data_IF_086509783013
#
_entry.id   IF_086509783013
#
_cell.length_a   1.000
_cell.length_b   1.000
_cell.length_c   1.000
_cell.angle_alpha   90.00
_cell.angle_beta   90.00
_cell.angle_gamma   90.00
#
_symmetry.space_group_name_H-M   'P 1'
#
loop_
_entity.id
_entity.type
_entity.pdbx_description
1 polymer ?
#
# COMPACT_ATOMS: atom_id res chain seq x y z
N UNK A 1 -4.14 -14.80 -3.63
CA UNK A 1 -3.99 -13.09 -3.61
C UNK A 1 -3.04 -12.92 -2.49
N UNK A 2 -2.09 -11.63 -2.71
CA UNK A 2 -1.16 -11.27 -1.36
C UNK A 2 -1.60 -10.00 -0.80
N UNK A 3 -1.21 -10.03 0.62
CA UNK A 3 -1.73 -9.47 1.39
C UNK A 3 -0.33 -7.84 1.42
N UNK A 4 -0.29 -6.65 1.23
CA UNK A 4 0.78 -6.51 1.37
C UNK A 4 0.73 -5.19 2.68
N UNK A 5 1.40 -5.29 3.58
CA UNK A 5 1.32 -4.33 4.42
C UNK A 5 2.17 -3.10 4.09
N UNK A 6 1.75 -1.40 4.12
CA UNK A 6 2.53 -0.88 3.91
C UNK A 6 3.55 -0.11 5.20
N UNK A 7 4.64 -0.07 5.08
CA UNK A 7 5.41 -0.02 5.70
C UNK A 7 6.37 1.36 5.45
N UNK A 8 7.51 1.38 5.92
CA UNK A 8 8.14 3.18 5.97
C UNK A 8 9.19 2.85 4.66
N UNK A 9 9.22 1.91 4.14
CA UNK A 9 9.66 1.68 2.51
C UNK A 9 9.12 1.04 1.66
N UNK A 10 7.52 1.60 1.77
CA UNK A 10 6.81 0.98 0.60
C UNK A 10 6.15 -0.43 1.03
N UNK A 11 5.31 -1.12 -0.01
CA UNK A 11 4.53 -2.25 -0.03
C UNK A 11 5.86 -3.17 0.41
N UNK A 12 5.06 -4.64 1.56
CA UNK A 12 5.35 -5.71 1.52
C UNK A 12 4.41 -6.88 2.04
N UNK A 13 4.68 -7.87 1.65
CA UNK A 13 3.69 -9.42 1.21
C UNK A 13 4.09 -9.51 2.62
N UNK A 14 3.29 -10.06 3.28
CA UNK A 14 3.30 -10.40 4.25
C UNK A 14 2.22 -11.94 4.38
N UNK A 15 1.51 -12.05 3.83
CA UNK A 15 0.42 -12.85 3.76
C UNK A 15 -0.08 -12.88 2.54
N UNK A 16 -0.35 -14.58 1.90
CA UNK A 16 -0.47 -15.14 0.73
C UNK A 16 -2.10 -15.74 1.25
N UNK A 17 -3.21 -15.42 0.06
CA UNK A 17 -4.31 -16.35 0.45
C UNK A 17 -4.52 -17.25 -1.23
N UNK A 18 -5.00 -18.65 -0.28
CA UNK A 18 -4.70 -19.65 -1.30
C UNK A 18 -6.12 -20.00 -1.48
N UNK A 19 -6.93 -20.51 -3.01
CA UNK A 19 -8.13 -21.05 -3.26
C UNK A 19 -7.97 -22.35 -3.57
N UNK A 20 -7.87 -23.13 -2.06
CA UNK A 20 -8.02 -24.51 -2.37
C UNK A 20 -9.40 -25.25 -3.05
N UNK A 21 -9.28 -26.50 -3.79
CA UNK A 21 -10.77 -27.22 -4.12
C UNK A 21 -11.00 -28.40 -2.96
N UNK A 22 -10.56 -27.83 -2.03
CA UNK A 22 -11.39 -28.82 -0.60
C UNK A 22 -11.70 -27.78 0.47
N UNK A 23 -12.50 -28.69 1.23
CA UNK A 23 -12.49 -27.33 2.87
C UNK A 23 -11.52 -27.96 3.98
N UNK A 24 -10.89 -27.01 4.45
CA UNK A 24 -9.85 -27.60 5.47
C UNK A 24 -10.13 -26.66 7.06
N UNK A 25 -9.83 -27.33 7.80
CA UNK A 25 -10.81 -27.06 9.34
C UNK A 25 -8.79 -26.52 9.93
N UNK A 26 -8.91 -25.70 10.63
CA UNK A 26 -7.67 -25.41 11.25
C UNK A 26 -6.56 -26.47 11.91
N UNK A 27 -7.10 -27.52 12.22
CA UNK A 27 -6.43 -28.92 12.62
C UNK A 27 -5.34 -29.81 11.18
N UNK A 28 -6.33 -29.07 10.41
CA UNK A 28 -5.65 -29.76 9.01
C UNK A 28 -4.47 -29.12 8.19
N UNK A 29 -4.11 -28.17 8.99
CA UNK A 29 -3.24 -27.43 8.31
C UNK A 29 -2.32 -26.70 9.29
N UNK A 30 -1.14 -26.45 8.86
CA UNK A 30 -0.02 -25.97 9.98
C UNK A 30 1.22 -25.53 8.61
N UNK A 31 2.56 -24.53 9.35
CA UNK A 31 2.82 -24.00 8.72
C UNK A 31 3.96 -24.88 7.58
N UNK A 32 3.83 -26.09 7.61
CA UNK A 32 4.45 -27.18 6.97
C UNK A 32 3.89 -27.70 5.94
N UNK A 33 2.41 -27.32 5.91
CA UNK A 33 1.28 -28.36 4.96
C UNK A 33 1.94 -28.00 3.77
N UNK A 34 2.15 -26.11 3.49
CA UNK A 34 3.36 -25.75 2.21
C UNK A 34 4.22 -25.10 2.19
N UNK A 35 5.18 -24.76 1.20
CA UNK A 35 6.17 -24.03 1.38
C UNK A 35 5.97 -23.05 -0.11
N UNK A 36 6.75 -21.79 -0.18
CA UNK A 36 7.00 -20.71 -1.19
C UNK A 36 8.24 -20.86 -1.61
N UNK A 37 8.45 -20.68 -3.12
CA UNK A 37 9.15 -20.27 -3.36
C UNK A 37 8.90 -18.95 -4.22
N UNK A 38 10.49 -17.99 -4.23
CA UNK A 38 9.88 -16.23 -4.57
C UNK A 38 10.71 -16.36 -5.57
N UNK A 39 10.73 -15.78 -6.22
CA UNK A 39 11.51 -15.27 -8.00
C UNK A 39 11.09 -14.00 -8.05
N UNK A 40 12.16 -12.66 -7.36
CA UNK A 40 12.32 -11.64 -7.30
C UNK A 40 12.25 -10.83 -8.42
N UNK A 41 11.56 -10.40 -9.63
CA UNK A 41 11.80 -9.53 -10.82
C UNK A 41 11.56 -8.31 -10.55
N UNK A 42 12.26 -7.49 -11.02
CA UNK A 42 12.12 -6.25 -12.09
C UNK A 42 10.71 -5.94 -12.99
N UNK A 43 10.39 -4.29 -12.59
CA UNK A 43 8.75 -4.15 -13.72
C UNK A 43 8.89 -4.64 -15.40
N UNK A 44 10.13 -4.76 -15.38
CA UNK A 44 10.44 -5.44 -16.52
C UNK A 44 10.39 -6.73 -17.36
N UNK A 45 10.36 -7.34 -16.29
CA UNK A 45 10.39 -8.83 -16.31
C UNK A 45 11.55 -9.84 -16.05
N UNK A 46 12.21 -9.05 -15.92
CA UNK A 46 14.03 -9.26 -15.85
C UNK A 46 14.42 -10.18 -13.64
N UNK A 47 14.45 -11.15 -14.31
CA UNK A 47 14.91 -11.54 -12.77
C UNK A 47 16.34 -10.42 -11.77
N UNK A 48 16.14 -9.75 -10.53
CA UNK A 48 16.83 -8.84 -9.85
C UNK A 48 18.02 -9.65 -9.58
N UNK A 49 18.67 -9.09 -9.49
CA UNK A 49 20.44 -9.60 -9.54
C UNK A 49 20.24 -8.73 -8.11
N UNK A 50 21.05 -9.30 -7.60
CA UNK A 50 21.60 -9.31 -5.97
C UNK A 50 23.31 -9.58 -5.57
N UNK A 51 23.94 -8.43 -5.64
CA UNK A 51 25.08 -8.81 -5.13
C UNK A 51 25.25 -8.53 -3.68
N UNK A 52 25.53 -9.69 -2.85
CA UNK A 52 25.44 -9.29 -1.10
C UNK A 52 26.66 -8.89 -0.81
N UNK A 53 27.12 -8.48 0.28
CA UNK A 53 28.18 -7.59 0.39
C UNK A 53 29.09 -8.71 1.16
N UNK A 54 30.59 -8.41 0.54
CA UNK A 54 31.64 -9.44 -0.15
C UNK A 54 31.58 -10.47 -0.67
N UNK A 55 30.24 -10.45 -1.82
CA UNK A 55 30.29 -11.35 -3.04
C UNK A 55 31.12 -10.99 -3.91
N UNK A 56 31.63 -11.99 -4.78
CA UNK A 56 32.23 -11.37 -6.17
C UNK A 56 31.26 -11.15 -7.67
N UNK A 57 30.36 -11.57 -7.35
CA UNK A 57 29.43 -11.83 -8.19
C UNK A 57 28.08 -11.14 -8.00
N UNK A 58 26.87 -10.70 -8.60
CA UNK A 58 25.88 -10.71 -8.05
C UNK A 58 24.96 -12.77 -8.74
N UNK A 59 24.08 -12.47 -7.97
CA UNK A 59 23.57 -13.47 -7.88
C UNK A 59 21.44 -13.59 -8.13
N UNK A 60 21.44 -14.14 -9.08
CA UNK A 60 19.44 -14.60 -8.93
C UNK A 60 19.06 -14.10 -7.51
N UNK A 61 18.01 -13.19 -7.41
CA UNK A 61 17.15 -13.11 -5.92
C UNK A 61 15.55 -13.84 -6.35
N UNK A 62 16.37 -15.62 -5.37
CA UNK A 62 15.37 -16.57 -5.66
C UNK A 62 15.78 -17.00 -4.53
N UNK A 63 14.47 -17.86 -3.84
CA UNK A 63 14.36 -18.80 -2.86
C UNK A 63 13.62 -19.03 -2.41
N UNK A 64 13.35 -19.82 -1.40
CA UNK A 64 12.21 -20.42 -0.59
C UNK A 64 12.21 -18.92 0.85
N UNK A 65 10.59 -18.73 0.94
CA UNK A 65 10.14 -17.68 1.99
C UNK A 65 10.11 -18.70 3.26
N UNK A 66 9.57 -18.68 4.84
CA UNK A 66 9.27 -19.19 6.00
C UNK A 66 7.95 -18.82 5.81
N UNK A 67 6.85 -19.70 6.13
CA UNK A 67 5.65 -20.15 6.24
C UNK A 67 5.50 -19.78 8.05
N UNK A 68 5.39 -18.93 8.52
CA UNK A 68 5.41 -18.68 9.92
C UNK A 68 3.90 -18.91 10.45
N UNK A 69 2.57 -19.41 9.67
CA UNK A 69 1.70 -19.66 9.93
C UNK A 69 0.76 -19.86 8.82
N UNK A 70 -0.54 -21.27 9.06
CA UNK A 70 -1.06 -21.38 8.09
C UNK A 70 -2.51 -21.46 8.59
N UNK A 71 -3.60 -21.17 8.23
CA UNK A 71 -5.19 -21.22 8.99
C UNK A 71 -6.18 -21.01 7.57
N UNK A 72 -7.17 -21.35 7.77
CA UNK A 72 -8.45 -21.38 6.62
C UNK A 72 -9.11 -19.43 6.77
N UNK A 73 -9.21 -19.32 6.24
CA UNK A 73 -9.46 -17.88 6.05
C UNK A 73 -10.96 -17.50 5.34
N UNK A 74 -11.22 -16.33 4.96
CA UNK A 74 -12.04 -15.35 4.38
C UNK A 74 -11.10 -15.35 2.94
N UNK A 75 -11.59 -15.09 1.60
CA UNK A 75 -11.21 -14.27 0.41
C UNK A 75 -10.26 -12.94 0.83
N UNK A 76 -10.58 -12.52 2.04
CA UNK A 76 -9.83 -11.38 2.52
C UNK A 76 -8.66 -11.72 3.23
N UNK A 77 -8.52 -12.56 3.84
CA UNK A 77 -7.21 -13.28 4.61
C UNK A 77 -7.96 -13.31 5.99
N UNK A 78 -9.05 -13.08 6.64
CA UNK A 78 -9.48 -12.79 8.03
C UNK A 78 -9.47 -14.76 8.20
N UNK A 79 -9.02 -14.33 9.22
CA UNK A 79 -9.42 -16.29 10.15
C UNK A 79 -10.86 -16.83 10.56
N UNK A 80 -10.89 -17.77 9.92
CA UNK A 80 -12.20 -18.47 10.71
C UNK A 80 -11.92 -20.07 10.71
N UNK A 81 -12.73 -20.68 11.15
CA UNK A 81 -12.80 -22.02 12.34
C UNK A 81 -12.22 -23.06 11.07
N UNK A 82 -12.89 -22.87 9.55
CA UNK A 82 -12.98 -23.69 8.27
C UNK A 82 -13.10 -23.14 7.38
N UNK A 83 -12.66 -23.67 5.31
CA UNK A 83 -13.37 -22.52 5.00
C UNK A 83 -12.01 -23.26 3.38
N UNK A 84 -12.68 -22.93 2.37
CA UNK A 84 -12.07 -23.07 1.11
C UNK A 84 -10.80 -22.34 0.60
N UNK A 85 -10.90 -21.20 1.81
CA UNK A 85 -8.93 -20.06 1.61
C UNK A 85 -8.31 -20.77 2.67
N UNK A 86 -6.88 -20.28 2.48
CA UNK A 86 -6.19 -20.65 3.37
C UNK A 86 -5.38 -19.33 3.70
N UNK A 87 -5.02 -18.70 4.17
CA UNK A 87 -4.00 -17.74 4.50
C UNK A 87 -2.91 -18.23 4.93
N UNK A 88 -1.72 -18.13 4.04
CA UNK A 88 -0.12 -18.44 4.79
C UNK A 88 0.43 -17.11 5.06
N UNK A 89 0.85 -17.06 6.51
CA UNK A 89 1.38 -15.65 7.15
C UNK A 89 2.94 -16.18 6.48
N UNK A 90 3.44 -15.15 6.17
CA UNK A 90 5.20 -15.71 5.59
C UNK A 90 6.05 -14.80 6.42
N UNK A 91 7.38 -14.77 5.99
CA UNK A 91 8.26 -13.71 6.47
C UNK A 91 8.14 -12.86 5.28
N UNK A 92 8.10 -11.13 6.23
CA UNK A 92 7.89 -10.39 4.83
C UNK A 92 8.85 -10.02 3.74
N UNK A 93 8.10 -10.20 2.61
CA UNK A 93 9.15 -9.26 1.56
C UNK A 93 8.79 -8.00 1.03
N UNK A 94 9.73 -7.55 1.02
CA UNK A 94 9.84 -5.78 0.84
C UNK A 94 9.82 -5.96 -0.67
N UNK A 95 8.99 -5.18 -1.17
CA UNK A 95 8.28 -5.19 -3.04
C UNK A 95 9.59 -3.81 -3.20
N UNK A 96 10.13 -3.20 -2.99
CA UNK A 96 10.90 -2.53 -3.61
C UNK A 96 12.60 -2.22 -3.25
N UNK A 97 13.22 -1.69 -4.36
CA UNK A 97 14.58 -1.62 -4.45
C UNK A 97 15.10 -0.48 -4.81
N UNK A 98 16.32 -0.45 -4.24
CA UNK A 98 16.98 1.47 -3.99
C UNK A 98 17.38 1.04 -5.65
N UNK A 99 17.14 2.39 -6.19
CA UNK A 99 17.93 2.64 -7.86
C UNK A 99 19.43 2.32 -7.49
N UNK A 100 19.97 2.39 -8.25
CA UNK A 100 21.74 2.04 -8.45
C UNK A 100 22.48 3.84 -8.36
N UNK A 101 22.96 3.91 -7.79
CA UNK A 101 23.50 5.58 -8.57
C UNK A 101 22.47 6.89 -7.79
N UNK A 102 21.39 6.32 -7.23
CA UNK A 102 20.48 7.40 -6.85
C UNK A 102 20.71 7.60 -5.33
N UNK A 103 20.66 8.75 -4.62
CA UNK A 103 20.75 8.91 -3.11
C UNK A 103 19.92 8.42 -2.38
N UNK A 104 18.36 8.93 -3.19
CA UNK A 104 17.00 8.44 -2.51
C UNK A 104 16.09 7.52 -3.39
N UNK A 105 15.71 7.71 -4.48
CA UNK A 105 15.78 7.04 -5.87
C UNK A 105 14.85 5.43 -5.07
N UNK A 106 13.92 4.98 -5.66
CA UNK A 106 13.37 3.55 -5.25
C UNK A 106 12.32 3.10 -6.33
N UNK A 107 12.45 1.99 -6.59
CA UNK A 107 11.39 1.50 -7.50
C UNK A 107 10.59 -0.26 -6.97
N UNK A 108 9.67 -0.02 -7.29
CA UNK A 108 8.39 -1.03 -6.93
C UNK A 108 9.35 -2.73 -7.58
N UNK A 109 9.35 -3.73 -7.15
CA UNK A 109 9.68 -4.97 -7.80
C UNK A 109 8.08 -5.75 -7.70
N UNK A 110 8.22 -6.64 -8.64
CA UNK A 110 7.01 -7.33 -9.24
C UNK A 110 7.55 -9.05 -8.29
N UNK A 111 7.34 -9.47 -7.47
CA UNK A 111 7.79 -10.62 -6.70
C UNK A 111 6.55 -11.87 -7.18
N UNK A 112 7.28 -13.21 -8.25
CA UNK A 112 6.35 -14.05 -8.37
C UNK A 112 6.64 -15.34 -7.38
N UNK A 113 5.51 -15.98 -7.35
CA UNK A 113 5.08 -17.14 -5.61
C UNK A 113 4.62 -17.62 -6.36
N UNK A 114 5.52 -18.95 -6.45
CA UNK A 114 5.34 -20.47 -6.42
C UNK A 114 5.17 -21.34 -5.09
N UNK A 115 3.90 -21.62 -5.11
CA UNK A 115 3.65 -22.12 -3.34
C UNK A 115 3.19 -23.77 -3.85
N UNK A 116 4.01 -24.71 -3.34
CA UNK A 116 3.78 -26.31 -3.11
C UNK A 116 3.13 -26.66 -2.36
N UNK A 117 2.55 -27.67 -2.19
CA UNK A 117 1.61 -28.28 -1.08
C UNK A 117 2.69 -29.38 -0.64
N UNK A 118 2.92 -29.56 0.44
CA UNK A 118 3.92 -30.48 1.24
C UNK A 118 3.18 -31.63 1.37
N UNK A 119 1.74 -31.33 2.33
CA UNK A 119 1.35 -32.27 3.23
C UNK A 119 -0.12 -32.28 2.64
N UNK A 120 -0.44 -33.91 2.96
CA UNK A 120 -2.12 -34.33 1.91
C UNK A 120 -3.02 -33.32 3.28
N UNK A 121 -4.22 -32.76 2.27
CA UNK A 121 -5.32 -31.93 2.95
C UNK A 121 -6.56 -32.99 2.53
N UNK A 122 -7.50 -32.62 3.89
CA UNK A 122 -8.75 -33.78 3.70
C UNK A 122 -9.24 -34.09 2.10
N UNK A 123 -10.04 -34.86 1.66
CA UNK A 123 -10.68 -34.43 0.50
C UNK A 123 -12.14 -34.35 0.67
N UNK A 124 -13.05 -33.70 0.42
CA UNK A 124 -14.42 -33.31 0.37
C UNK A 124 -14.69 -34.71 0.94
N UNK A 125 -16.22 -34.82 1.52
CA UNK A 125 -16.83 -35.86 1.78
C UNK A 125 -16.97 -37.17 1.12
N UNK A 126 -16.11 -37.77 1.43
CA UNK A 126 -16.27 -39.23 0.89
C UNK A 126 -14.98 -38.96 -0.05
N UNK A 127 -13.95 -38.36 -0.84
CA UNK A 127 -12.96 -37.97 -1.35
C UNK A 127 -11.96 -38.67 -1.02
N UNK A 128 -10.28 -38.76 -1.74
CA UNK A 128 -9.42 -39.07 -1.52
C UNK A 128 -8.73 -38.04 -1.01
N UNK A 129 -7.50 -37.96 -0.21
CA UNK A 129 -6.68 -36.73 0.43
C UNK A 129 -6.41 -36.07 -1.10
N UNK A 130 -6.66 -34.51 -1.34
CA UNK A 130 -5.67 -33.62 -1.79
C UNK A 130 -4.75 -33.68 -1.75
N UNK A 131 -3.66 -34.07 -2.82
CA UNK A 131 -1.95 -33.57 -2.65
C UNK A 131 -1.73 -33.39 -3.89
N UNK A 132 -0.68 -32.72 -4.28
CA UNK A 132 0.03 -32.14 -5.28
C UNK A 132 -0.42 -30.99 -5.88
N UNK A 133 -1.00 -29.85 -5.27
CA UNK A 133 -1.47 -28.70 -5.57
C UNK A 133 -0.14 -27.76 -5.42
N UNK A 134 -0.09 -26.94 -6.34
CA UNK A 134 0.77 -26.00 -6.78
C UNK A 134 0.17 -24.76 -7.59
N UNK A 135 0.08 -23.66 -6.79
CA UNK A 135 -0.47 -22.14 -7.05
C UNK A 135 1.22 -21.36 -7.66
N UNK A 136 0.84 -20.73 -9.02
CA UNK A 136 1.82 -20.04 -9.25
C UNK A 136 0.96 -18.61 -10.12
N UNK A 137 0.32 -18.61 -9.88
CA UNK A 137 -0.65 -17.30 -10.82
C UNK A 137 -1.44 -16.84 -9.40
N UNK A 138 -1.25 -15.71 -9.23
CA UNK A 138 -1.47 -14.49 -8.43
C UNK A 138 -2.76 -13.75 -8.92
N UNK A 139 -3.94 -13.84 -8.24
CA UNK A 139 -4.88 -13.44 -9.01
C UNK A 139 -4.90 -11.76 -8.76
N UNK A 140 -4.52 -11.11 -7.99
CA UNK A 140 -4.55 -9.93 -7.29
C UNK A 140 -4.04 -9.51 -5.98
N UNK A 141 -3.84 -8.34 -6.25
CA UNK A 141 -3.23 -8.06 -3.86
C UNK A 141 -4.52 -7.31 -3.66
N UNK A 142 -4.43 -7.38 -2.15
CA UNK A 142 -4.88 -7.26 -1.40
C UNK A 142 -4.28 -6.24 -0.27
N UNK A 143 -4.63 -5.27 -0.26
CA UNK A 143 -3.92 -3.87 0.44
C UNK A 143 -4.99 -3.59 0.89
N UNK A 144 -5.74 -3.69 2.51
CA UNK A 144 -6.30 -2.97 3.31
C UNK A 144 -6.15 -1.40 3.51
N UNK A 145 -5.14 -1.17 3.87
CA UNK A 145 -4.42 0.72 3.88
C UNK A 145 -4.59 1.04 2.37
N UNK A 146 -5.17 0.96 1.54
CA UNK A 146 -5.72 1.71 0.00
C UNK A 146 -7.02 1.51 -0.11
N UNK A 147 -7.73 0.99 0.69
CA UNK A 147 -9.29 1.05 0.59
C UNK A 147 -9.87 2.62 0.90
N UNK A 148 -10.40 3.19 -0.09
CA UNK A 148 -10.55 4.80 -0.26
C UNK A 148 -10.38 5.55 -0.93
N UNK A 149 -8.49 5.12 -1.06
CA UNK A 149 -7.81 5.65 -1.85
C UNK A 149 -7.89 5.79 -3.12
N UNK A 150 -7.46 7.17 -3.83
CA UNK A 150 -7.65 7.20 -5.24
C UNK A 150 -6.78 8.08 -5.78
N UNK A 151 -6.10 8.03 -7.11
CA UNK A 151 -5.68 8.61 -8.26
C UNK A 151 -6.01 9.88 -8.70
N UNK A 152 -5.79 11.28 -9.21
CA UNK A 152 -6.06 11.62 -9.96
C UNK A 152 -5.25 12.82 -10.88
N UNK A 153 -4.92 14.27 -11.10
CA UNK A 153 -4.25 14.93 -11.57
C UNK A 153 -4.66 16.45 -11.96
N UNK A 154 -4.27 17.50 -11.41
CA UNK A 154 -4.26 18.70 -11.76
C UNK A 154 -5.16 18.98 -12.87
N UNK A 155 -6.24 19.40 -12.59
CA UNK A 155 -7.04 19.71 -14.01
C UNK A 155 -6.12 21.42 -14.76
N UNK A 156 -6.03 22.16 -13.62
CA UNK A 156 -5.18 23.44 -13.73
C UNK A 156 -3.68 23.41 -13.72
N UNK A 157 -2.84 23.42 -15.24
CA UNK A 157 -1.31 23.56 -14.93
C UNK A 157 -1.15 24.97 -14.20
N UNK A 158 0.52 25.21 -13.09
CA UNK A 158 0.25 26.56 -12.85
C UNK A 158 1.88 26.48 -13.40
N UNK A 159 2.38 27.48 -14.04
CA UNK A 159 3.51 27.24 -14.66
C UNK A 159 3.98 25.93 -15.20
N UNK A 160 2.89 25.69 -16.62
CA UNK A 160 3.69 24.56 -17.01
C UNK A 160 3.43 23.31 -16.25
N UNK A 161 3.49 23.23 -15.09
CA UNK A 161 3.20 22.39 -14.09
C UNK A 161 1.98 21.44 -13.67
N UNK A 162 1.44 20.86 -13.69
CA UNK A 162 0.17 20.09 -13.34
C UNK A 162 0.44 18.67 -11.90
N UNK A 163 0.30 18.68 -10.80
CA UNK A 163 0.90 17.81 -10.05
C UNK A 163 -0.20 16.23 -10.00
N UNK A 164 0.24 15.03 -10.41
CA UNK A 164 -0.23 14.19 -9.81
C UNK A 164 -1.18 13.82 -8.09
N UNK A 165 -1.74 13.16 -7.84
CA UNK A 165 -1.84 13.34 -6.79
C UNK A 165 -3.26 11.97 -5.97
N UNK A 166 -2.46 11.22 -5.30
CA UNK A 166 -3.25 10.34 -4.20
C UNK A 166 -4.56 11.32 -3.57
N UNK A 167 -5.64 10.36 -3.31
CA UNK A 167 -6.16 11.06 -2.09
C UNK A 167 -7.23 9.88 -1.48
N UNK A 168 -7.76 10.41 -0.10
CA UNK A 168 -9.05 9.73 0.42
C UNK A 168 -9.92 10.29 0.97
N UNK A 169 -10.90 10.01 0.31
CA UNK A 169 -12.09 10.52 1.08
C UNK A 169 -13.20 9.59 2.09
N UNK A 170 -13.31 10.26 3.05
CA UNK A 170 -13.98 9.94 3.94
C UNK A 170 -15.38 9.21 3.77
N UNK A 171 -16.03 8.57 4.13
CA UNK A 171 -17.40 8.05 3.62
C UNK A 171 -18.56 9.08 4.40
N UNK A 172 -18.37 9.64 5.28
CA UNK A 172 -19.81 10.71 5.78
C UNK A 172 -20.96 9.30 6.31
N UNK A 173 -20.35 8.19 6.69
CA UNK A 173 -21.56 7.69 7.27
C UNK A 173 -20.96 7.32 9.24
N UNK A 174 -22.37 7.23 9.58
CA UNK A 174 -21.59 7.43 11.39
C UNK A 174 -21.15 5.57 11.53
N UNK A 175 -21.73 4.81 10.96
CA UNK A 175 -20.83 3.42 11.23
C UNK A 175 -19.32 3.33 10.67
N UNK A 176 -19.15 3.77 9.76
CA UNK A 176 -18.14 4.27 9.24
C UNK A 176 -16.64 5.19 9.87
N UNK A 177 -17.16 5.60 11.32
CA UNK A 177 -16.72 7.09 11.86
C UNK A 177 -15.53 6.59 12.71
N UNK A 178 -14.33 6.85 12.68
CA UNK A 178 -13.34 6.31 13.60
C UNK A 178 -13.82 6.56 15.04
N UNK A 179 -14.90 7.42 15.56
CA UNK A 179 -15.78 7.83 16.66
C UNK A 179 -16.70 6.95 16.93
N UNK A 180 -17.06 5.88 15.74
CA UNK A 180 -18.23 5.33 15.94
C UNK A 180 -18.30 4.75 17.44
N UNK A 181 -19.42 4.46 18.49
CA UNK A 181 -19.46 3.71 19.45
C UNK A 181 -20.89 2.95 18.65
N UNK A 182 -20.37 1.14 18.85
CA UNK A 182 -21.88 0.09 18.47
C UNK A 182 -22.53 0.23 19.68
N UNK A 183 -22.18 0.56 20.99
CA UNK A 183 -23.43 0.30 22.14
C UNK A 183 -24.00 1.91 22.24
N UNK A 184 -23.88 2.71 21.18
CA UNK A 184 -24.88 3.83 21.29
C UNK A 184 -24.55 4.83 20.08
N UNK A 185 -24.88 4.31 18.72
CA UNK A 185 -24.85 4.79 17.88
C UNK A 185 -25.46 6.23 17.27
N UNK A 186 -26.45 6.60 18.23
CA UNK A 186 -27.05 8.04 17.79
C UNK A 186 -25.80 9.08 18.63
N UNK A 187 -25.08 8.71 19.53
CA UNK A 187 -23.93 9.68 20.00
C UNK A 187 -23.08 10.39 19.07
N UNK A 188 -22.98 9.44 17.79
CA UNK A 188 -21.72 9.41 16.31
C UNK A 188 -22.38 10.93 16.31
N UNK A 189 -21.43 11.85 15.85
CA UNK A 189 -21.72 13.36 15.03
C UNK A 189 -21.48 13.06 13.84
N UNK A 190 -22.32 13.06 12.93
CA UNK A 190 -21.30 13.09 11.15
C UNK A 190 -21.56 14.29 10.51
N UNK A 191 -20.48 15.21 10.40
CA UNK A 191 -20.47 16.44 10.13
C UNK A 191 -20.72 16.34 8.66
N UNK A 192 -21.25 17.37 8.30
CA UNK A 192 -21.58 17.93 6.57
C UNK A 192 -20.22 18.15 6.09
N UNK A 193 -19.41 18.96 6.74
CA UNK A 193 -17.99 18.94 6.44
C UNK A 193 -16.72 18.60 6.99
N UNK A 194 -15.61 18.30 6.55
CA UNK A 194 -14.62 17.42 7.03
C UNK A 194 -13.20 18.29 6.94
N UNK A 195 -12.55 18.00 7.55
CA UNK A 195 -11.04 18.89 7.48
C UNK A 195 -10.22 18.52 6.67
N UNK A 196 -9.33 18.90 5.55
CA UNK A 196 -8.21 18.37 4.61
C UNK A 196 -7.07 18.56 5.29
N UNK A 197 -6.41 17.26 5.02
CA UNK A 197 -5.26 16.66 5.69
C UNK A 197 -4.48 16.95 4.15
N UNK A 198 -3.42 17.92 4.17
CA UNK A 198 -2.21 18.22 2.77
C UNK A 198 -1.37 17.19 2.79
N UNK A 199 -0.56 16.27 2.80
CA UNK A 199 0.44 15.69 2.65
C UNK A 199 1.82 15.46 2.41
N UNK A 200 2.59 16.27 2.02
CA UNK A 200 3.98 16.26 1.58
C UNK A 200 5.13 15.34 1.45
N UNK A 201 5.19 14.40 0.63
CA UNK A 201 6.09 13.36 0.94
C UNK A 201 7.27 13.62 0.73
N UNK A 202 8.39 12.94 1.23
CA UNK A 202 9.61 13.10 1.58
C UNK A 202 10.42 12.55 -0.26
N UNK A 203 11.62 13.33 0.03
CA UNK A 203 12.33 13.18 -1.61
C UNK A 203 12.42 12.05 -2.64
N UNK A 204 12.57 11.06 -1.58
CA UNK A 204 12.30 9.70 -2.19
C UNK A 204 11.26 9.37 -3.33
N UNK A 205 10.15 9.96 -2.88
CA UNK A 205 8.83 9.65 -3.13
C UNK A 205 8.36 10.74 -4.65
N UNK A 206 9.13 11.63 -4.60
CA UNK A 206 9.01 12.16 -6.14
C UNK A 206 9.01 11.45 -7.54
N UNK A 207 8.49 11.73 -8.76
CA UNK A 207 8.20 11.08 -9.81
C UNK A 207 9.39 11.01 -10.31
N UNK A 208 10.58 11.70 -9.98
CA UNK A 208 11.88 11.33 -10.91
C UNK A 208 12.50 10.41 -9.87
N UNK A 209 12.25 10.41 -8.42
CA UNK A 209 12.74 9.61 -7.85
C UNK A 209 12.39 7.83 -7.67
N UNK A 210 11.05 8.21 -8.11
CA UNK A 210 10.27 7.07 -8.27
C UNK A 210 10.33 6.56 -9.68
N UNK A 211 11.07 7.21 -10.81
CA UNK A 211 11.17 6.75 -12.51
C UNK A 211 9.91 6.69 -13.09
N UNK A 212 8.79 8.12 -12.59
CA UNK A 212 7.54 7.82 -13.50
C UNK A 212 6.45 6.64 -12.92
N UNK A 213 6.58 6.41 -11.50
CA UNK A 213 5.90 4.82 -11.00
C UNK A 213 4.61 5.32 -10.60
N UNK A 214 4.17 7.17 -11.12
CA UNK A 214 2.81 7.45 -10.66
C UNK A 214 2.65 8.01 -9.06
N UNK A 215 1.59 8.69 -8.82
CA UNK A 215 0.62 8.94 -7.74
C UNK A 215 0.71 8.34 -6.40
N UNK A 216 0.61 7.13 -6.57
CA UNK A 216 0.81 5.65 -5.87
C UNK A 216 1.42 6.30 -4.68
N UNK A 217 3.17 6.18 -5.37
CA UNK A 217 4.00 6.22 -4.99
C UNK A 217 4.08 7.34 -3.38
N UNK A 218 3.56 8.16 -3.95
CA UNK A 218 3.20 9.43 -2.53
C UNK A 218 2.96 9.09 -1.16
N UNK A 219 2.28 7.59 -1.28
CA UNK A 219 1.50 7.79 -0.29
C UNK A 219 1.62 6.21 0.49
N UNK A 220 2.29 5.23 -0.26
CA UNK A 220 2.79 3.84 -0.36
C UNK A 220 3.63 3.68 0.52
N UNK A 221 4.55 5.09 0.99
CA UNK A 221 5.54 5.35 2.00
C UNK A 221 5.38 5.66 3.02
N UNK A 222 6.78 5.85 3.44
CA UNK A 222 6.57 6.38 5.21
C UNK A 222 4.75 6.14 5.92
N UNK A 223 4.09 5.33 5.74
CA UNK A 223 2.81 4.78 6.42
C UNK A 223 1.83 6.08 6.22
N UNK A 224 2.19 6.86 5.29
CA UNK A 224 0.85 7.77 5.06
C UNK A 224 -0.32 7.48 4.83
N UNK A 225 -0.77 6.20 4.57
CA UNK A 225 -2.32 5.77 4.37
C UNK A 225 -2.56 5.47 5.56
N UNK A 226 -1.64 5.76 7.03
CA UNK A 226 -1.82 5.87 8.17
C UNK A 226 -2.94 6.54 8.20
N UNK A 227 -2.67 7.94 7.97
CA UNK A 227 -3.99 9.59 7.96
C UNK A 227 -5.40 8.59 7.62
N UNK A 228 -5.56 7.81 6.70
CA UNK A 228 -7.43 7.84 6.83
C UNK A 228 -7.72 6.48 7.63
N UNK A 229 -6.51 5.84 8.48
CA UNK A 229 -7.18 4.80 9.47
C UNK A 229 -7.42 5.51 10.71
N UNK A 230 -8.45 4.39 11.24
CA UNK A 230 -8.99 4.99 12.69
C UNK A 230 -8.59 5.59 13.94
N UNK A 231 -7.44 5.39 13.98
CA UNK A 231 -6.38 5.71 15.28
C UNK A 231 -5.86 7.24 14.66
N UNK A 232 -6.02 7.72 13.32
CA UNK A 232 -5.54 9.29 13.54
C UNK A 232 -6.81 9.98 12.64
N UNK A 233 -7.64 9.12 11.82
CA UNK A 233 -9.26 10.13 12.58
C UNK A 233 -10.04 10.57 12.90
N UNK A 234 -9.50 10.12 14.61
CA UNK A 234 -10.23 10.08 15.71
C UNK A 234 -9.55 11.74 16.20
N UNK A 235 -8.56 11.46 15.47
CA UNK A 235 -8.16 13.20 16.10
C UNK A 235 -8.59 14.61 15.50
N UNK A 236 -9.51 13.82 13.84
CA UNK A 236 -10.16 15.21 13.22
C UNK A 236 -11.41 14.57 13.73
N UNK A 237 -12.16 14.11 14.33
CA UNK A 237 -13.99 13.82 15.19
C UNK A 237 -14.17 12.79 14.15
N UNK A 238 -13.38 11.69 13.69
CA UNK A 238 -13.64 10.64 13.35
C UNK A 238 -13.66 10.52 11.62
N UNK A 239 -13.49 11.49 10.86
CA UNK A 239 -13.49 12.19 9.04
C UNK A 239 -12.55 13.10 8.85
N UNK A 240 -12.12 12.99 8.01
CA UNK A 240 -10.73 13.59 6.95
C UNK A 240 -10.55 13.35 5.26
N UNK A 241 -10.51 14.00 5.20
CA UNK A 241 -9.88 14.40 4.13
C UNK A 241 -8.30 13.66 3.90
N UNK A 242 -7.56 13.23 3.10
CA UNK A 242 -6.19 13.31 2.72
C UNK A 242 -5.98 13.46 1.17
N UNK A 243 -5.09 14.93 0.89
CA UNK A 243 -4.53 14.58 -0.01
C UNK A 243 -3.25 14.91 -0.31
N UNK A 244 -2.37 13.80 -1.02
CA UNK A 244 -1.07 14.07 -0.98
C UNK A 244 -0.45 13.75 -2.78
N UNK A 245 -0.38 15.22 -3.11
CA UNK A 245 0.03 15.67 -4.23
C UNK A 245 1.62 14.87 -3.98
N UNK A 246 1.80 14.40 -5.72
CA UNK A 246 3.48 13.67 -6.06
C UNK A 246 4.30 15.32 -6.56
N UNK A 247 5.42 15.52 -6.23
CA UNK A 247 6.44 16.67 -6.90
C UNK A 247 6.85 15.91 -7.91
N UNK A 248 6.80 16.29 -8.93
CA UNK A 248 8.16 16.01 -10.41
C UNK A 248 9.76 15.83 -9.52
N UNK A 249 10.01 16.39 -9.26
CA UNK A 249 11.11 16.24 -8.75
C UNK A 249 11.67 16.29 -7.10
N UNK A 250 11.38 17.50 -6.17
CA UNK A 250 11.57 16.95 -4.58
C UNK A 250 10.89 18.55 -4.42
N UNK A 251 9.93 18.48 -3.00
CA UNK A 251 9.39 20.25 -2.85
C UNK A 251 10.27 21.30 -2.38
N UNK A 252 11.25 21.21 -2.61
CA UNK A 252 12.51 22.28 -1.98
C UNK A 252 12.90 22.61 -3.24
N UNK A 253 12.87 22.00 -4.51
CA UNK A 253 13.31 22.22 -6.01
C UNK A 253 13.14 23.73 -6.18
N UNK A 254 14.17 24.67 -6.27
CA UNK A 254 14.01 25.69 -6.67
C UNK A 254 13.99 26.00 -8.37
N UNK A 255 14.05 25.22 -8.99
CA UNK A 255 14.13 25.42 -10.38
C UNK A 255 15.85 25.20 -11.42
N UNK A 256 16.48 24.89 -10.24
CA UNK A 256 18.65 24.14 -10.44
C UNK A 256 18.32 23.16 -10.70
N UNK A 257 17.31 22.06 -9.86
CA UNK A 257 17.68 20.71 -9.01
C UNK A 257 18.64 20.73 -8.46
N UNK A 258 19.04 21.63 -7.62
CA UNK A 258 19.94 21.73 -6.43
C UNK A 258 19.26 21.96 -5.26
N UNK A 259 19.26 20.98 -4.45
CA UNK A 259 18.86 20.38 -3.07
C UNK A 259 19.32 21.54 -1.92
N UNK A 260 18.26 22.24 -1.51
CA UNK A 260 18.01 22.98 -0.34
C UNK A 260 19.24 24.46 0.15
N UNK A 261 19.13 25.30 -1.44
CA UNK A 261 19.98 25.98 -1.76
C UNK A 261 18.75 27.54 -1.66
N UNK A 262 18.02 27.54 -1.64
CA UNK A 262 16.94 28.66 -1.41
C UNK A 262 16.25 27.52 -0.75
N UNK A 263 15.60 29.32 -0.06
CA UNK A 263 13.90 28.92 0.93
C UNK A 263 12.85 29.10 0.03
N UNK A 264 12.67 28.69 -1.26
CA UNK A 264 11.52 28.81 -2.16
C UNK A 264 11.62 27.83 -2.92
N UNK A 265 10.58 27.20 -3.17
CA UNK A 265 10.29 26.17 -4.19
C UNK A 265 8.96 26.65 -5.46
N UNK A 266 9.29 25.92 -6.66
CA UNK A 266 8.54 26.30 -7.96
C UNK A 266 7.51 25.72 -8.08
N UNK A 267 7.25 24.90 -6.57
CA UNK A 267 6.14 24.01 -6.27
C UNK A 267 5.14 24.54 -5.52
N UNK A 268 5.29 25.77 -4.67
CA UNK A 268 4.81 26.46 -3.72
C UNK A 268 3.45 27.02 -4.65
N UNK A 269 3.29 27.42 -6.06
CA UNK A 269 2.26 28.16 -6.09
C UNK A 269 1.50 26.92 -6.86
N UNK A 270 1.51 25.99 -7.40
CA UNK A 270 1.26 24.56 -7.72
C UNK A 270 0.33 24.29 -7.09
N UNK A 271 1.20 23.82 -5.54
CA UNK A 271 0.44 22.73 -4.18
C UNK A 271 -0.77 24.16 -4.23
N UNK A 272 -0.25 25.26 -4.02
CA UNK A 272 -1.76 26.30 -3.22
C UNK A 272 -3.12 26.24 -4.84
N UNK A 273 -2.53 25.84 -5.79
CA UNK A 273 -3.41 26.22 -6.84
C UNK A 273 -4.31 24.51 -6.67
N UNK A 274 -3.62 23.67 -6.82
CA UNK A 274 -4.08 22.30 -6.92
C UNK A 274 -5.03 22.06 -5.34
N UNK A 275 -4.79 22.59 -4.15
CA UNK A 275 -5.33 22.70 -2.73
C UNK A 275 -6.81 23.29 -3.22
N UNK A 276 -6.82 24.78 -3.97
CA UNK A 276 -7.89 25.62 -4.66
C UNK A 276 -8.78 24.66 -5.14
N UNK A 277 -8.09 23.85 -6.32
CA UNK A 277 -9.11 23.99 -7.05
C UNK A 277 -9.84 21.60 -6.26
N UNK A 278 -8.83 21.39 -5.79
CA UNK A 278 -9.56 20.59 -4.95
C UNK A 278 -10.38 20.53 -3.96
N UNK A 279 -10.73 21.65 -3.18
CA UNK A 279 -11.49 22.36 -2.55
C UNK A 279 -12.45 22.87 -3.03
N UNK A 280 -12.21 23.56 -4.56
CA UNK A 280 -14.08 23.75 -4.77
C UNK A 280 -14.05 22.75 -5.80
N UNK A 281 -13.72 21.43 -6.01
CA UNK A 281 -15.08 20.44 -6.30
C UNK A 281 -14.91 19.88 -5.30
N UNK A 282 -14.80 19.84 -4.26
CA UNK A 282 -15.60 19.28 -3.00
C UNK A 282 -15.83 19.57 -1.77
N UNK A 283 -16.89 21.75 -2.20
CA UNK A 283 -16.89 22.69 -1.59
C UNK A 283 -17.72 22.78 -0.65
N UNK A 284 -19.01 21.57 -0.39
CA UNK A 284 -19.94 21.18 0.09
C UNK A 284 -19.82 20.10 1.33
N UNK A 285 -18.26 19.60 1.13
CA UNK A 285 -18.03 18.35 1.87
C UNK A 285 -16.81 18.72 2.90
N UNK A 286 -15.86 19.95 2.35
CA UNK A 286 -14.96 20.11 2.46
C UNK A 286 -14.74 21.33 3.71
N UNK A 287 -14.45 21.25 5.14
CA UNK A 287 -14.25 22.33 5.91
C UNK A 287 -13.06 23.36 5.49
N UNK A 288 -13.16 24.56 4.79
CA UNK A 288 -12.13 25.70 4.98
C UNK A 288 -11.34 26.19 5.65
N UNK A 289 -11.72 25.99 7.17
CA UNK A 289 -11.26 26.83 8.42
C UNK A 289 -10.44 25.39 8.91
N UNK A 290 -10.38 23.98 8.36
CA UNK A 290 -9.41 23.60 8.87
C UNK A 290 -8.94 22.76 8.05
N UNK A 291 -7.91 23.25 7.58
CA UNK A 291 -6.66 23.06 6.14
C UNK A 291 -5.27 22.93 7.12
N UNK A 292 -5.09 21.11 7.13
CA UNK A 292 -3.76 21.12 7.59
C UNK A 292 -2.70 20.54 6.65
N UNK A 293 -1.62 21.32 6.85
CA UNK A 293 -0.37 20.84 5.77
C UNK A 293 0.50 20.35 6.48
N UNK A 294 1.11 18.93 6.47
CA UNK A 294 2.05 18.26 6.82
C UNK A 294 2.79 17.77 5.71
N UNK A 295 4.07 17.40 6.23
CA UNK A 295 5.05 16.40 5.25
C UNK A 295 5.88 15.80 6.42
N UNK A 296 7.28 15.26 5.34
CA UNK A 296 8.28 14.46 5.55
C UNK A 296 9.40 14.90 4.91
N UNK A 297 10.31 15.29 5.45
CA UNK A 297 12.11 15.95 4.87
C UNK A 297 11.74 16.02 3.55
#
# INVERSE_FOLDING_TARGET
>A
ATLPPLGDFGPWISKVVLDLPCTVRANDIDARTFHIYVERHERTGEILMRKERGADHAAPSVGYVDVLAAYPCDECGRKLAFGTHVALEIAEQRLTKKIEGSVMGSRLLDDQLRITQLAALPGNDGDDPTCGLVFDTCRGDICPALKGWSNATQKTAVNGIALEYGFFEPSFKAEDSACFNPFAPETTVVPQKAPLVVYLHGAGEGKGATQGEGATRAYIGNRVTAISQAQIQRYFGGFAWVLVPQSPTFWMDNGTEQLGHSNQSIYSPVIKALIDEFVAEHADRIDTDRIVVAGLS
#
